data_IF_077386232774
#
_entry.id   IF_077386232774
#
_cell.length_a   1.000
_cell.length_b   1.000
_cell.length_c   1.000
_cell.angle_alpha   90.00
_cell.angle_beta   90.00
_cell.angle_gamma   90.00
#
_symmetry.space_group_name_H-M   'P 1'
#
loop_
_entity.id
_entity.type
_entity.pdbx_description
1 polymer ?
#
# COMPACT_ATOMS: atom_id res chain seq x y z
N UNK A 1 16.14 -37.37 -24.80
CA UNK A 1 16.51 -35.98 -24.43
C UNK A 1 15.89 -35.02 -25.36
N UNK A 2 14.51 -35.14 -24.46
CA UNK A 2 13.47 -33.62 -25.00
C UNK A 2 13.87 -32.75 -25.52
N UNK A 3 14.50 -31.98 -26.78
CA UNK A 3 13.89 -30.92 -26.89
C UNK A 3 12.67 -29.81 -26.62
N UNK A 4 13.20 -29.14 -25.06
CA UNK A 4 11.89 -28.06 -25.05
C UNK A 4 11.59 -27.31 -26.68
N UNK A 5 10.16 -27.75 -26.94
CA UNK A 5 9.99 -26.65 -27.95
C UNK A 5 9.36 -25.34 -27.35
N UNK A 6 10.15 -24.56 -27.72
CA UNK A 6 10.35 -23.25 -27.85
C UNK A 6 8.93 -22.39 -28.67
N UNK A 7 8.06 -22.33 -27.47
CA UNK A 7 6.76 -21.91 -28.16
C UNK A 7 7.54 -20.41 -28.79
N UNK A 8 7.31 -20.13 -29.85
CA UNK A 8 7.45 -18.81 -30.33
C UNK A 8 6.07 -17.87 -30.28
N UNK A 9 6.54 -16.39 -30.54
CA UNK A 9 5.63 -15.63 -30.64
C UNK A 9 4.78 -15.71 -32.34
N UNK A 10 5.27 -16.83 -33.15
CA UNK A 10 4.76 -17.34 -33.95
C UNK A 10 3.99 -18.59 -34.34
N UNK A 11 4.41 -19.23 -33.25
CA UNK A 11 3.15 -20.70 -32.82
C UNK A 11 1.86 -20.14 -32.19
N UNK A 12 1.71 -18.55 -32.34
CA UNK A 12 0.30 -18.47 -31.99
C UNK A 12 -0.31 -17.48 -32.95
N UNK A 13 -0.35 -17.79 -34.27
CA UNK A 13 -1.02 -17.46 -35.35
C UNK A 13 -1.42 -18.77 -35.87
N UNK A 14 -2.50 -18.37 -35.92
CA UNK A 14 -3.70 -20.05 -36.96
C UNK A 14 -3.40 -19.84 -37.94
N UNK A 15 -3.09 -19.07 -39.30
CA UNK A 15 -3.74 -18.72 -40.37
C UNK A 15 -2.16 -18.94 -40.91
N UNK A 16 -1.06 -19.33 -40.28
CA UNK A 16 0.34 -19.70 -40.95
C UNK A 16 0.51 -21.14 -40.96
N UNK A 17 -0.29 -21.67 -42.20
CA UNK A 17 0.17 -23.13 -42.55
C UNK A 17 1.59 -23.43 -43.19
N UNK A 18 2.68 -23.76 -41.98
CA UNK A 18 3.82 -23.86 -41.92
C UNK A 18 3.72 -24.99 -43.63
N UNK A 19 4.90 -24.84 -44.42
CA UNK A 19 5.56 -25.49 -44.86
C UNK A 19 6.15 -26.97 -44.17
N UNK A 20 5.64 -28.16 -44.30
CA UNK A 20 6.09 -29.06 -43.23
C UNK A 20 7.63 -28.90 -42.86
N UNK A 21 8.29 -29.21 -41.93
CA UNK A 21 9.75 -28.72 -41.28
C UNK A 21 10.16 -29.83 -42.75
N UNK A 22 10.03 -30.84 -42.53
CA UNK A 22 10.56 -31.54 -43.41
C UNK A 22 10.54 -32.14 -44.86
N UNK A 23 9.92 -30.92 -45.36
CA UNK A 23 9.61 -30.50 -46.70
C UNK A 23 11.12 -29.46 -47.05
N UNK A 24 11.58 -28.63 -46.03
CA UNK A 24 12.55 -28.04 -46.76
C UNK A 24 14.26 -28.48 -46.67
N UNK A 25 14.10 -29.07 -47.63
CA UNK A 25 16.01 -29.37 -47.82
C UNK A 25 16.47 -28.19 -48.15
N UNK A 26 17.60 -27.96 -47.76
CA UNK A 26 18.37 -26.91 -48.21
C UNK A 26 18.55 -26.56 -49.66
N UNK A 27 19.08 -25.93 -49.85
CA UNK A 27 19.40 -26.07 -51.47
C UNK A 27 20.40 -26.58 -51.76
N UNK A 28 20.23 -28.27 -52.13
CA UNK A 28 21.23 -29.53 -52.02
C UNK A 28 21.67 -29.42 -53.46
N UNK A 29 22.05 -28.79 -54.23
CA UNK A 29 22.95 -28.58 -55.53
C UNK A 29 24.28 -27.79 -55.09
N UNK A 30 25.36 -28.62 -54.59
CA UNK A 30 26.79 -27.95 -54.80
C UNK A 30 26.42 -26.46 -54.92
N UNK A 31 26.32 -25.91 -53.74
CA UNK A 31 27.03 -24.32 -53.77
C UNK A 31 27.82 -23.93 -55.03
N UNK A 32 27.63 -23.53 -56.00
CA UNK A 32 28.76 -23.15 -56.98
C UNK A 32 29.76 -22.10 -56.28
N UNK A 33 30.59 -22.35 -56.63
CA UNK A 33 31.82 -21.21 -55.69
C UNK A 33 31.75 -19.82 -56.66
N UNK A 34 31.48 -19.81 -57.67
CA UNK A 34 31.63 -18.52 -58.81
C UNK A 34 30.28 -17.69 -57.70
N UNK A 35 29.62 -18.00 -56.93
CA UNK A 35 28.06 -17.31 -56.55
C UNK A 35 28.69 -16.21 -55.56
N UNK A 36 28.91 -14.53 -55.65
CA UNK A 36 29.21 -14.09 -54.75
C UNK A 36 28.58 -14.34 -52.93
N UNK A 37 29.17 -14.20 -52.07
CA UNK A 37 28.58 -15.08 -50.77
C UNK A 37 28.57 -16.54 -50.61
N UNK A 38 29.06 -17.40 -51.96
CA UNK A 38 28.67 -19.06 -51.53
C UNK A 38 29.70 -19.27 -50.04
N UNK A 39 30.75 -19.33 -49.62
CA UNK A 39 31.15 -19.28 -48.49
C UNK A 39 29.35 -18.45 -47.39
N UNK A 40 29.07 -17.90 -47.44
CA UNK A 40 27.85 -17.22 -46.26
C UNK A 40 26.97 -19.04 -46.43
N UNK A 41 26.15 -19.01 -47.55
CA UNK A 41 25.27 -19.69 -48.18
C UNK A 41 25.85 -21.77 -47.68
N UNK A 42 27.37 -21.69 -47.62
CA UNK A 42 27.67 -22.97 -46.78
C UNK A 42 27.36 -22.57 -45.19
N UNK A 43 27.62 -21.94 -44.61
CA UNK A 43 27.67 -21.85 -42.97
C UNK A 43 25.95 -21.67 -43.28
N UNK A 44 25.11 -20.69 -44.01
CA UNK A 44 23.77 -20.99 -43.47
C UNK A 44 22.94 -22.47 -43.78
N UNK A 45 23.78 -22.85 -44.89
CA UNK A 45 22.98 -24.70 -45.22
C UNK A 45 23.84 -25.54 -44.03
N UNK A 46 24.87 -25.24 -43.64
CA UNK A 46 25.51 -26.15 -42.45
C UNK A 46 24.37 -25.99 -40.97
N UNK A 47 23.93 -24.71 -40.80
CA UNK A 47 22.74 -24.58 -39.95
C UNK A 47 21.86 -24.56 -40.06
N UNK A 48 21.08 -24.73 -41.37
CA UNK A 48 19.82 -24.47 -41.86
C UNK A 48 18.71 -25.54 -40.88
N UNK A 49 18.84 -26.25 -39.90
CA UNK A 49 18.03 -26.94 -39.40
C UNK A 49 18.00 -26.05 -38.33
N UNK A 50 18.82 -25.10 -38.00
CA UNK A 50 18.61 -24.24 -36.61
C UNK A 50 18.33 -22.91 -36.90
N UNK A 51 17.59 -22.60 -38.12
CA UNK A 51 17.32 -21.06 -38.61
C UNK A 51 16.23 -21.30 -38.36
N UNK A 52 15.00 -20.32 -38.25
CA UNK A 52 13.66 -20.44 -37.92
C UNK A 52 13.31 -20.40 -39.19
N UNK A 53 12.02 -21.02 -39.78
CA UNK A 53 11.49 -21.32 -41.01
C UNK A 53 10.74 -20.04 -41.65
N UNK A 54 10.39 -19.25 -41.19
CA UNK A 54 10.54 -17.61 -41.52
C UNK A 54 11.41 -17.02 -42.71
N UNK A 55 13.29 -17.63 -41.63
CA UNK A 55 14.46 -16.97 -42.26
C UNK A 55 14.77 -18.11 -43.09
N UNK A 56 14.21 -19.60 -43.40
CA UNK A 56 14.46 -20.68 -44.00
C UNK A 56 13.87 -19.82 -45.67
N UNK A 57 12.43 -19.57 -45.37
CA UNK A 57 11.75 -19.32 -46.41
C UNK A 57 12.39 -17.95 -47.17
N UNK A 58 13.02 -17.05 -46.72
CA UNK A 58 13.22 -15.64 -47.41
C UNK A 58 14.84 -16.22 -47.69
N UNK A 59 15.16 -16.34 -46.82
CA UNK A 59 16.63 -17.36 -47.37
C UNK A 59 16.84 -18.55 -48.64
N UNK A 60 15.87 -19.10 -48.68
CA UNK A 60 15.41 -20.12 -49.78
C UNK A 60 14.93 -19.53 -50.84
N UNK A 61 14.19 -18.05 -50.98
CA UNK A 61 13.39 -16.85 -51.97
C UNK A 61 14.96 -16.08 -52.45
N UNK A 62 15.64 -15.98 -51.93
CA UNK A 62 17.29 -15.10 -51.96
C UNK A 62 17.81 -15.89 -52.85
N UNK A 63 18.08 -16.97 -52.20
CA UNK A 63 19.04 -18.23 -52.78
C UNK A 63 18.77 -18.74 -54.26
N UNK A 64 17.33 -18.70 -54.69
CA UNK A 64 16.82 -18.72 -55.70
C UNK A 64 16.95 -17.76 -56.74
N UNK A 65 16.79 -16.44 -56.03
CA UNK A 65 17.12 -14.97 -56.92
C UNK A 65 18.72 -14.74 -57.51
N UNK A 66 19.27 -15.52 -56.61
CA UNK A 66 20.79 -14.93 -57.06
C UNK A 66 21.25 -16.31 -57.60
N UNK A 67 20.52 -17.59 -57.94
CA UNK A 67 21.34 -18.73 -58.77
C UNK A 67 20.67 -18.10 -60.02
N UNK A 68 19.35 -18.02 -59.69
CA UNK A 68 18.80 -17.21 -61.35
C UNK A 68 19.53 -15.89 -61.63
N UNK A 69 20.32 -14.94 -61.60
CA UNK A 69 21.01 -14.29 -61.86
C UNK A 69 22.30 -14.48 -62.53
N UNK A 70 22.75 -15.05 -61.40
CA UNK A 70 24.20 -16.15 -62.53
C UNK A 70 23.77 -17.32 -63.36
N UNK A 71 23.33 -18.16 -63.22
CA UNK A 71 23.16 -19.36 -64.50
C UNK A 71 21.75 -18.92 -65.83
N UNK A 72 21.44 -17.55 -66.05
CA UNK A 72 21.66 -17.18 -67.27
C UNK A 72 20.50 -18.08 -67.65
N UNK A 73 19.83 -18.82 -67.72
CA UNK A 73 18.50 -19.32 -68.20
C UNK A 73 17.29 -19.57 -67.05
N UNK A 74 16.32 -19.43 -67.73
CA UNK A 74 15.09 -20.24 -66.90
C UNK A 74 13.76 -18.82 -66.07
N UNK A 75 13.57 -18.45 -66.95
CA UNK A 75 12.03 -17.45 -66.36
C UNK A 75 10.70 -18.13 -65.84
N UNK A 76 10.79 -19.03 -64.54
CA UNK A 76 9.86 -19.39 -63.81
C UNK A 76 9.80 -17.82 -62.98
N UNK A 77 8.52 -17.61 -63.45
CA UNK A 77 8.18 -16.22 -62.45
C UNK A 77 8.32 -16.89 -60.92
N UNK A 78 8.41 -16.23 -59.80
CA UNK A 78 7.77 -16.73 -58.60
C UNK A 78 6.25 -16.36 -58.77
N UNK A 79 5.66 -17.49 -57.76
CA UNK A 79 4.48 -17.00 -57.89
C UNK A 79 4.10 -16.07 -57.15
N UNK A 80 3.59 -14.91 -57.62
CA UNK A 80 3.22 -13.32 -57.16
C UNK A 80 2.65 -13.43 -56.05
N UNK A 81 1.41 -14.69 -55.87
CA UNK A 81 0.52 -14.82 -54.36
C UNK A 81 1.70 -14.83 -53.48
N UNK A 82 2.86 -15.45 -53.73
CA UNK A 82 4.18 -16.22 -52.41
C UNK A 82 4.17 -14.69 -51.96
N UNK A 83 5.11 -14.35 -53.11
CA UNK A 83 5.86 -12.34 -52.32
C UNK A 83 4.90 -11.87 -52.16
N UNK A 84 3.07 -11.78 -53.03
CA UNK A 84 2.27 -10.62 -52.07
C UNK A 84 1.74 -11.19 -50.67
N UNK A 85 2.14 -12.68 -50.26
CA UNK A 85 1.75 -12.90 -48.85
C UNK A 85 2.36 -12.70 -47.79
N UNK A 86 4.44 -12.71 -48.54
CA UNK A 86 4.88 -12.53 -47.63
C UNK A 86 4.96 -10.65 -47.23
N UNK A 87 4.90 -10.05 -48.19
CA UNK A 87 4.75 -8.37 -47.83
C UNK A 87 3.55 -7.99 -46.85
N UNK A 88 2.06 -8.74 -47.38
CA UNK A 88 1.08 -8.49 -46.45
C UNK A 88 1.69 -8.86 -45.19
N UNK A 89 2.19 -9.99 -44.57
CA UNK A 89 2.13 -10.48 -43.37
C UNK A 89 3.53 -9.35 -42.60
N UNK A 90 4.69 -9.18 -43.80
CA UNK A 90 5.67 -8.16 -43.40
C UNK A 90 4.86 -6.90 -42.73
N UNK A 91 3.80 -6.30 -43.14
CA UNK A 91 3.23 -5.10 -42.86
C UNK A 91 2.39 -5.21 -41.56
N UNK A 92 1.99 -6.67 -41.35
CA UNK A 92 1.15 -7.20 -40.30
C UNK A 92 1.77 -7.02 -39.38
N UNK A 93 3.47 -8.11 -39.19
CA UNK A 93 4.35 -7.89 -37.90
C UNK A 93 4.77 -6.30 -37.55
N UNK A 94 5.16 -5.34 -38.64
CA UNK A 94 5.65 -3.94 -38.37
C UNK A 94 4.34 -3.42 -37.82
N UNK A 95 2.92 -3.36 -37.72
CA UNK A 95 1.86 -2.92 -37.10
C UNK A 95 1.97 -3.72 -36.30
N UNK A 96 2.18 -5.17 -35.75
CA UNK A 96 2.33 -5.62 -34.07
C UNK A 96 3.25 -5.16 -33.38
N UNK A 97 4.76 -4.72 -34.25
CA UNK A 97 5.68 -4.25 -33.90
C UNK A 97 5.44 -2.48 -33.27
N UNK A 98 4.61 -2.28 -33.81
CA UNK A 98 4.11 -0.69 -33.68
C UNK A 98 3.23 -0.87 -32.19
N UNK A 99 2.34 -1.19 -32.12
CA UNK A 99 1.94 -1.88 -31.04
C UNK A 99 2.25 -2.13 -29.88
N UNK A 100 2.91 -3.20 -29.99
CA UNK A 100 3.81 -3.34 -28.79
C UNK A 100 5.12 -2.16 -27.84
N UNK A 101 5.19 -1.50 -28.88
CA UNK A 101 6.15 -0.52 -28.85
C UNK A 101 5.38 0.53 -27.77
N UNK A 102 4.16 0.75 -28.58
CA UNK A 102 2.82 1.59 -27.79
C UNK A 102 2.74 1.32 -26.12
N UNK A 103 2.67 0.37 -26.08
CA UNK A 103 1.81 -0.61 -25.18
C UNK A 103 3.49 -0.88 -23.95
N UNK A 104 4.79 -0.75 -24.21
CA UNK A 104 5.35 -0.43 -23.42
C UNK A 104 5.87 0.58 -23.02
N UNK A 105 5.84 1.75 -24.06
CA UNK A 105 5.17 2.91 -23.13
C UNK A 105 4.68 3.11 -22.43
N UNK A 106 3.05 3.06 -22.41
CA UNK A 106 2.29 2.98 -21.77
C UNK A 106 2.73 2.74 -20.24
N UNK A 107 3.18 1.50 -20.55
CA UNK A 107 3.78 0.44 -18.91
C UNK A 107 4.99 1.28 -18.73
N UNK A 108 5.88 2.04 -18.89
CA UNK A 108 7.15 2.39 -18.66
C UNK A 108 6.51 4.18 -17.86
N UNK A 109 5.58 4.44 -18.48
CA UNK A 109 4.54 5.73 -18.01
C UNK A 109 3.68 5.41 -16.73
N UNK A 110 3.36 4.03 -16.24
CA UNK A 110 2.74 4.15 -15.52
C UNK A 110 3.86 3.67 -14.64
N UNK A 111 4.84 3.01 -14.75
CA UNK A 111 5.68 2.73 -13.62
C UNK A 111 6.58 3.68 -12.89
N UNK A 112 6.38 4.59 -13.82
CA UNK A 112 7.16 6.33 -13.66
C UNK A 112 6.09 6.51 -12.12
N UNK A 113 4.59 6.77 -13.00
CA UNK A 113 3.44 7.44 -11.76
C UNK A 113 3.61 6.68 -10.88
N UNK A 114 3.13 5.18 -10.16
CA UNK A 114 3.90 4.23 -9.40
C UNK A 114 5.00 5.02 -8.46
N UNK A 115 6.17 4.89 -8.86
CA UNK A 115 7.04 5.09 -8.16
C UNK A 115 7.28 6.32 -7.87
N UNK A 116 6.96 7.48 -8.42
CA UNK A 116 6.56 8.70 -7.68
C UNK A 116 5.33 8.88 -6.56
N UNK A 117 4.23 7.73 -6.62
CA UNK A 117 3.79 7.94 -5.39
C UNK A 117 3.94 6.99 -4.41
N UNK A 118 4.62 5.94 -4.61
CA UNK A 118 5.64 5.62 -3.78
C UNK A 118 6.35 5.71 -2.83
N UNK A 119 7.42 7.00 -3.47
CA UNK A 119 8.18 8.23 -2.80
C UNK A 119 7.10 9.45 -2.21
N UNK A 120 5.86 9.23 -2.99
CA UNK A 120 5.19 10.13 -2.03
C UNK A 120 4.47 9.61 -0.59
N UNK A 121 4.26 8.48 -0.58
CA UNK A 121 3.59 8.04 0.71
C UNK A 121 4.57 7.64 1.66
N UNK A 122 6.19 7.26 1.22
CA UNK A 122 7.18 6.98 1.83
C UNK A 122 7.37 7.97 3.02
N UNK A 123 7.33 9.82 2.23
CA UNK A 123 7.54 10.83 2.90
C UNK A 123 6.26 10.87 3.79
N UNK A 124 5.19 10.57 3.36
CA UNK A 124 3.68 10.71 4.22
C UNK A 124 3.60 10.29 5.12
N UNK A 125 4.37 8.64 4.85
CA UNK A 125 4.38 7.65 6.37
C UNK A 125 5.49 8.12 7.26
N UNK A 126 6.74 8.68 6.62
CA UNK A 126 7.50 9.12 7.57
C UNK A 126 7.66 10.73 8.52
N UNK A 127 6.01 11.48 8.06
CA UNK A 127 6.08 12.71 8.55
C UNK A 127 5.19 12.33 9.81
N UNK A 128 4.08 10.86 9.51
CA UNK A 128 3.17 10.68 10.63
C UNK A 128 3.51 10.14 11.37
N UNK A 129 5.05 9.19 11.10
CA UNK A 129 5.40 8.51 12.31
C UNK A 129 5.98 9.20 13.30
N UNK A 130 6.73 10.71 12.86
CA UNK A 130 7.48 11.47 13.60
C UNK A 130 6.44 12.13 14.57
N UNK A 131 5.30 12.65 13.83
CA UNK A 131 4.13 13.39 14.44
C UNK A 131 3.82 12.44 15.60
N UNK A 132 3.59 11.23 15.27
CA UNK A 132 3.15 10.21 16.47
C UNK A 132 3.56 9.91 17.52
N UNK A 133 5.45 10.12 17.31
CA UNK A 133 6.11 9.82 18.02
C UNK A 133 6.78 11.50 18.99
N UNK A 134 5.95 12.48 18.22
CA UNK A 134 6.01 13.06 18.90
C UNK A 134 4.87 13.60 20.22
N UNK A 135 3.72 13.18 19.50
CA UNK A 135 2.32 13.10 20.34
C UNK A 135 2.53 12.13 21.55
N UNK A 136 3.26 11.43 21.16
CA UNK A 136 3.48 10.48 22.28
C UNK A 136 4.82 10.41 23.27
N UNK A 137 5.31 11.31 23.06
CA UNK A 137 5.98 12.01 23.69
C UNK A 137 5.65 13.09 24.91
N UNK A 138 4.91 14.26 24.13
CA UNK A 138 4.09 14.93 24.73
C UNK A 138 3.04 14.47 25.60
N UNK A 139 2.25 13.48 25.45
CA UNK A 139 1.22 12.69 25.97
C UNK A 139 1.97 12.59 27.67
N UNK A 140 3.14 11.30 27.41
CA UNK A 140 3.81 10.70 28.42
C UNK A 140 4.58 11.87 29.05
N UNK A 141 5.14 13.14 28.38
CA UNK A 141 4.86 13.78 29.68
C UNK A 141 3.94 15.03 30.62
N UNK A 142 2.61 15.04 29.67
CA UNK A 142 1.87 15.31 30.39
C UNK A 142 1.37 14.38 31.50
N UNK A 143 1.48 13.06 31.38
CA UNK A 143 0.90 12.27 32.22
C UNK A 143 2.07 11.96 33.40
N UNK A 144 3.05 12.39 33.84
CA UNK A 144 4.25 12.66 34.30
C UNK A 144 3.81 13.64 35.28
N UNK A 145 3.87 14.76 34.60
CA UNK A 145 3.46 15.83 35.46
C UNK A 145 1.97 15.94 35.93
N UNK A 146 0.60 15.45 35.47
CA UNK A 146 -0.42 15.66 36.24
C UNK A 146 -0.07 14.49 37.60
N UNK A 147 0.48 13.33 37.07
CA UNK A 147 0.90 12.20 38.34
C UNK A 147 1.98 13.08 39.37
N UNK A 148 2.63 13.54 39.05
CA UNK A 148 3.46 14.84 39.77
C UNK A 148 2.67 15.81 40.65
N UNK A 149 1.71 16.39 40.55
CA UNK A 149 0.98 17.69 40.69
C UNK A 149 0.10 16.90 41.69
N UNK A 150 -0.25 15.41 41.23
CA UNK A 150 -1.17 14.78 42.24
C UNK A 150 -0.73 14.42 43.56
N UNK A 151 0.80 13.96 43.12
CA UNK A 151 1.51 13.42 44.37
C UNK A 151 1.79 14.54 45.45
N UNK A 152 2.24 15.77 44.60
CA UNK A 152 2.39 16.94 45.11
C UNK A 152 1.02 17.04 46.63
N UNK A 153 -0.30 17.06 45.43
CA UNK A 153 -1.30 17.66 46.47
C UNK A 153 -1.46 15.97 47.48
N UNK A 154 -1.47 15.19 47.59
CA UNK A 154 -1.69 13.84 48.40
C UNK A 154 -0.48 14.57 49.71
N UNK A 155 0.59 14.65 49.58
CA UNK A 155 1.67 15.14 50.57
C UNK A 155 1.34 16.18 50.83
N UNK A 156 0.56 17.55 50.43
CA UNK A 156 0.30 18.65 50.82
C UNK A 156 -1.27 18.15 51.94
N UNK A 157 -1.82 17.43 51.91
CA UNK A 157 -2.94 16.69 52.43
C UNK A 157 -2.29 15.70 53.57
N UNK A 158 -2.05 15.07 53.32
CA UNK A 158 -1.09 14.19 54.23
C UNK A 158 -0.45 15.21 55.66
N UNK A 159 0.17 15.91 54.97
CA UNK A 159 0.56 16.96 55.91
C UNK A 159 -0.43 17.76 56.74
N UNK A 160 -1.15 18.33 56.13
CA UNK A 160 -2.66 18.76 56.94
C UNK A 160 -3.19 17.60 57.45
N UNK A 161 -3.20 16.53 57.38
CA UNK A 161 -3.69 15.64 58.15
C UNK A 161 -3.01 15.42 59.57
N UNK A 162 -1.54 15.62 59.42
CA UNK A 162 -0.59 15.06 61.17
C UNK A 162 -1.34 16.72 61.46
N UNK A 163 -1.39 17.44 60.97
CA UNK A 163 -1.38 18.83 61.84
C UNK A 163 -2.82 19.09 62.54
N UNK A 164 -4.11 18.54 61.55
CA UNK A 164 -5.05 18.37 62.59
C UNK A 164 -5.09 17.33 63.75
N UNK A 165 -4.75 16.23 63.36
CA UNK A 165 -4.41 14.82 64.47
C UNK A 165 -3.54 15.38 65.50
N UNK A 166 -2.45 16.77 65.28
CA UNK A 166 -2.06 17.05 66.12
C UNK A 166 -2.99 18.06 67.20
N UNK A 167 -3.32 18.46 66.41
CA UNK A 167 -4.84 19.47 67.00
C UNK A 167 -5.48 18.88 68.08
N UNK A 168 -6.17 18.00 67.47
CA UNK A 168 -6.98 16.94 68.46
C UNK A 168 -6.15 16.28 69.07
N UNK A 169 -5.45 16.16 69.54
CA UNK A 169 -4.50 15.50 70.48
C UNK A 169 -4.16 16.96 71.48
N UNK A 170 -3.88 18.20 71.00
CA UNK A 170 -3.11 18.90 72.46
C UNK A 170 -4.97 19.12 72.83
N UNK A 171 -6.14 19.44 71.98
CA UNK A 171 -7.77 19.94 72.44
C UNK A 171 -7.99 18.66 73.52
N UNK A 172 -7.81 17.64 73.05
CA UNK A 172 -8.11 16.26 73.94
C UNK A 172 -7.55 16.23 75.33
N UNK A 173 -6.00 16.87 75.35
CA UNK A 173 -5.64 16.78 76.65
C UNK A 173 -5.50 18.18 77.77
N UNK A 174 -6.09 19.54 76.97
CA UNK A 174 -6.37 20.25 77.40
C UNK A 174 -8.29 20.10 77.88
N UNK A 175 -9.25 19.13 77.66
CA UNK A 175 -10.36 18.76 77.86
C UNK A 175 -10.11 17.88 78.83
N UNK A 176 -8.96 17.05 79.37
CA UNK A 176 -8.96 15.86 79.77
C UNK A 176 -8.31 16.92 81.07
N UNK A 177 -7.55 17.83 80.93
CA UNK A 177 -7.19 18.70 82.64
C UNK A 177 -7.83 19.80 82.82
N UNK A 178 -9.12 20.28 81.61
CA UNK A 178 -10.29 20.86 81.58
C UNK A 178 -11.29 20.22 82.56
N UNK A 179 -11.41 19.24 83.35
CA UNK A 179 -12.65 18.58 83.82
C UNK A 179 -12.75 18.47 84.88
N UNK A 180 -12.18 19.38 85.67
CA UNK A 180 -12.45 19.89 87.00
C UNK A 180 -13.23 21.40 86.69
N UNK A 181 -13.91 21.95 85.96
CA UNK A 181 -14.77 22.99 86.34
C UNK A 181 -15.72 23.18 85.22
N UNK A 182 -17.04 23.29 85.78
CA UNK A 182 -17.96 23.60 84.64
C UNK A 182 -19.38 23.63 85.18
N UNK A 183 -19.57 24.49 85.84
CA UNK A 183 -20.46 25.38 86.01
C UNK A 183 -20.75 26.64 84.95
N UNK A 184 -21.44 26.38 83.46
CA UNK A 184 -22.07 27.71 83.63
C UNK A 184 -22.75 27.61 81.89
N UNK A 185 -24.03 27.17 81.39
CA UNK A 185 -24.24 27.71 80.39
C UNK A 185 -24.72 28.97 80.32
N UNK A 186 -24.36 29.41 78.56
CA UNK A 186 -25.20 30.49 78.58
C UNK A 186 -24.19 31.51 77.45
N UNK A 187 -22.94 31.04 77.63
CA UNK A 187 -22.75 32.20 75.72
C UNK A 187 -22.45 31.10 75.28
N UNK A 188 -22.69 29.99 74.69
CA UNK A 188 -22.70 28.90 73.93
C UNK A 188 -23.50 28.96 72.57
N UNK A 189 -24.69 29.93 72.83
CA UNK A 189 -25.54 30.17 71.37
C UNK A 189 -24.71 31.19 70.58
N UNK A 190 -24.01 31.94 70.75
CA UNK A 190 -23.49 32.94 69.99
C UNK A 190 -22.52 32.35 69.01
N UNK A 191 -21.43 31.18 69.77
CA UNK A 191 -20.50 30.74 68.91
C UNK A 191 -20.94 29.41 68.05
N UNK A 192 -21.77 28.63 68.25
CA UNK A 192 -22.67 27.65 67.43
C UNK A 192 -22.86 28.40 66.31
N UNK A 193 -23.92 29.57 66.53
CA UNK A 193 -24.34 30.31 65.52
C UNK A 193 -23.33 30.23 63.83
N UNK A 194 -22.12 31.27 64.52
CA UNK A 194 -21.24 31.21 63.68
C UNK A 194 -20.84 30.33 63.03
N UNK A 195 -20.70 29.11 63.97
CA UNK A 195 -20.06 27.56 63.15
C UNK A 195 -21.10 27.17 62.29
N UNK A 196 -22.01 26.96 63.02
CA UNK A 196 -23.83 26.78 61.39
C UNK A 196 -23.89 27.55 60.56
N UNK A 197 -23.12 28.93 60.44
CA UNK A 197 -23.19 30.08 59.50
C UNK A 197 -22.32 29.43 58.46
N UNK A 198 -21.09 29.24 59.07
CA UNK A 198 -19.77 28.32 58.08
C UNK A 198 -20.07 27.41 57.30
N UNK A 199 -20.60 26.09 58.30
CA UNK A 199 -20.98 25.03 57.64
C UNK A 199 -21.93 25.27 56.70
N UNK A 200 -22.96 25.86 56.64
CA UNK A 200 -24.36 26.27 55.95
C UNK A 200 -23.59 26.52 54.35
N UNK A 201 -22.50 27.89 54.50
CA UNK A 201 -22.14 28.08 53.34
C UNK A 201 -20.76 27.05 52.75
N UNK A 202 -20.02 26.08 53.38
CA UNK A 202 -19.03 25.23 53.01
C UNK A 202 -20.11 24.50 51.86
N UNK A 203 -21.26 23.85 52.78
CA UNK A 203 -22.33 22.97 52.17
C UNK A 203 -22.95 23.88 50.64
N UNK A 204 -23.07 25.36 51.07
CA UNK A 204 -23.52 25.45 49.29
C UNK A 204 -22.16 25.55 48.06
N UNK A 205 -20.87 25.91 48.59
CA UNK A 205 -19.53 25.55 48.11
C UNK A 205 -19.65 23.96 47.61
N UNK A 206 -20.02 22.91 48.36
CA UNK A 206 -20.08 21.95 47.70
C UNK A 206 -20.92 21.14 46.84
N UNK A 207 -21.94 22.01 47.15
CA UNK A 207 -23.11 22.02 45.98
C UNK A 207 -22.86 22.34 44.94
N UNK A 208 -22.33 23.98 45.02
CA UNK A 208 -22.14 24.56 43.85
C UNK A 208 -21.00 23.25 43.05
N UNK A 209 -19.92 23.03 43.49
CA UNK A 209 -18.70 22.03 43.05
C UNK A 209 -19.42 20.59 41.98
N UNK A 210 -20.74 20.38 43.30
CA UNK A 210 -21.01 19.14 42.57
C UNK A 210 -22.35 19.29 41.21
N UNK A 211 -22.46 20.57 41.30
CA UNK A 211 -23.08 20.67 40.33
C UNK A 211 -22.72 21.18 38.99
N UNK A 212 -21.11 21.63 39.32
CA UNK A 212 -19.94 21.89 37.83
C UNK A 212 -19.86 20.40 37.25
N UNK A 213 -19.48 19.95 38.62
CA UNK A 213 -18.30 18.47 37.68
C UNK A 213 -19.56 17.20 37.32
N UNK A 214 -20.89 17.73 37.71
CA UNK A 214 -22.35 17.05 36.99
C UNK A 214 -22.48 17.72 35.56
N UNK A 215 -21.85 19.04 35.28
CA UNK A 215 -21.89 19.50 34.29
C UNK A 215 -21.11 19.20 33.20
N UNK A 216 -19.70 18.82 33.75
CA UNK A 216 -18.66 18.56 33.27
C UNK A 216 -18.67 17.01 32.85
N UNK A 217 -19.30 16.13 33.73
CA UNK A 217 -19.21 14.73 33.35
C UNK A 217 -20.52 14.55 31.94
N UNK A 218 -21.73 15.11 32.10
CA UNK A 218 -22.63 15.71 30.98
C UNK A 218 -21.71 15.87 29.68
N UNK A 219 -20.85 16.91 29.63
CA UNK A 219 -20.49 17.25 28.74
C UNK A 219 -19.18 16.25 27.68
N UNK A 220 -18.13 15.55 28.91
CA UNK A 220 -17.54 14.32 28.85
C UNK A 220 -18.05 13.28 28.13
N UNK A 221 -19.58 12.58 28.72
CA UNK A 221 -20.15 12.01 27.86
C UNK A 221 -20.73 12.03 26.42
N UNK A 222 -21.09 13.71 26.28
CA UNK A 222 -21.15 13.49 24.82
C UNK A 222 -19.94 13.86 24.24
N UNK A 223 -19.11 14.33 24.42
CA UNK A 223 -17.76 14.32 23.47
C UNK A 223 -17.34 12.52 23.46
N UNK A 224 -17.46 11.82 24.41
CA UNK A 224 -17.22 10.52 23.79
C UNK A 224 -18.33 9.56 23.05
N UNK A 225 -19.26 9.76 23.30
CA UNK A 225 -20.39 9.28 22.52
C UNK A 225 -19.81 9.70 21.02
N UNK A 226 -19.80 11.24 20.41
CA UNK A 226 -19.16 11.65 19.55
C UNK A 226 -18.39 11.10 18.85
N UNK A 227 -17.12 10.40 19.49
CA UNK A 227 -16.01 10.01 18.64
C UNK A 227 -16.35 8.91 18.45
N UNK A 228 -17.36 7.66 19.76
CA UNK A 228 -17.52 6.74 18.88
C UNK A 228 -18.44 6.45 18.11
N UNK A 229 -19.67 7.36 17.41
CA UNK A 229 -20.22 7.53 16.08
C UNK A 229 -19.14 7.94 15.07
N UNK A 230 -18.14 8.86 15.24
CA UNK A 230 -17.05 8.63 14.16
C UNK A 230 -16.09 7.68 14.29
N UNK A 231 -15.98 6.78 14.88
CA UNK A 231 -15.14 5.66 14.87
C UNK A 231 -15.77 4.51 14.09
N UNK A 232 -17.32 4.60 14.40
CA UNK A 232 -18.30 3.45 13.60
C UNK A 232 -18.13 4.16 12.28
N UNK A 233 -18.34 5.32 12.21
CA UNK A 233 -18.25 5.97 10.22
C UNK A 233 -16.48 5.35 10.04
N UNK A 234 -15.59 6.18 10.82
CA UNK A 234 -14.31 4.67 9.99
C UNK A 234 -14.59 3.75 9.48
N UNK A 235 -15.16 2.73 11.14
CA UNK A 235 -15.48 1.26 10.33
C UNK A 235 -16.13 1.28 9.49
N UNK A 236 -17.09 2.04 8.98
CA UNK A 236 -18.20 1.50 7.63
C UNK A 236 -17.30 1.79 6.71
N UNK A 237 -16.12 3.21 6.49
CA UNK A 237 -15.20 3.02 5.64
C UNK A 237 -14.30 2.40 5.51
N UNK A 238 -13.93 1.52 6.25
CA UNK A 238 -12.55 0.52 6.24
C UNK A 238 -13.19 -0.46 5.29
N UNK A 239 -14.60 -0.68 6.03
CA UNK A 239 -15.19 -1.90 5.47
C UNK A 239 -15.47 -2.04 3.63
N UNK A 240 -16.14 -0.79 3.66
CA UNK A 240 -16.38 -0.46 2.04
C UNK A 240 -15.42 -0.77 1.63
N UNK A 241 -14.32 0.42 1.79
CA UNK A 241 -12.75 0.00 0.56
C UNK A 241 -12.53 -1.45 0.97
N UNK A 242 -12.48 -2.20 2.05
CA UNK A 242 -11.73 -3.78 2.08
C UNK A 242 -13.12 -4.39 0.40
N UNK A 243 -14.15 -4.31 0.48
CA UNK A 243 -14.96 -4.49 -0.58
C UNK A 243 -14.93 -4.00 -1.81
N UNK A 244 -14.70 -2.73 -1.60
CA UNK A 244 -13.85 -2.68 -3.38
C UNK A 244 -12.54 -2.65 -3.37
N UNK A 245 -11.79 -3.47 -2.83
CA UNK A 245 -10.55 -3.92 -3.24
C UNK A 245 -10.49 -5.42 -3.41
N UNK A 246 -11.28 -6.04 -2.29
CA UNK A 246 -11.91 -7.61 -3.03
C UNK A 246 -12.52 -7.47 -4.68
N UNK A 247 -13.12 -6.73 -4.68
CA UNK A 247 -13.81 -6.53 -6.39
C UNK A 247 -12.54 -6.73 -7.09
N UNK A 248 -12.28 -5.82 -6.87
CA UNK A 248 -10.88 -5.33 -8.12
C UNK A 248 -9.81 -6.38 -8.13
N UNK A 249 -10.11 -7.11 -6.78
CA UNK A 249 -8.60 -8.42 -6.88
C UNK A 249 -9.57 -9.57 -7.69
N UNK A 250 -10.97 -9.34 -7.88
CA UNK A 250 -11.75 -10.92 -8.37
C UNK A 250 -12.08 -10.21 -9.74
N UNK A 251 -11.81 -9.26 -10.33
CA UNK A 251 -11.50 -8.94 -11.41
C UNK A 251 -10.33 -8.95 -12.29
N UNK A 252 -9.07 -8.82 -11.41
CA UNK A 252 -7.89 -8.98 -12.10
C UNK A 252 -7.40 -10.64 -11.90
N UNK A 253 -8.04 -11.53 -11.29
CA UNK A 253 -8.03 -13.05 -11.46
C UNK A 253 -8.67 -13.49 -12.69
N UNK A 254 -10.23 -12.53 -13.14
CA UNK A 254 -10.93 -13.04 -14.12
C UNK A 254 -9.91 -12.31 -15.43
N UNK A 255 -9.37 -11.23 -15.25
CA UNK A 255 -8.64 -11.15 -16.40
C UNK A 255 -7.37 -11.84 -16.42
N UNK A 256 -6.58 -12.07 -15.47
CA UNK A 256 -5.72 -13.44 -15.84
C UNK A 256 -6.16 -14.49 -16.26
N UNK A 257 -7.30 -14.97 -15.87
CA UNK A 257 -7.89 -16.24 -15.96
C UNK A 257 -7.97 -16.27 -18.11
N UNK A 258 -8.96 -15.48 -18.45
CA UNK A 258 -8.75 -15.13 -19.86
C UNK A 258 -7.69 -15.03 -20.54
N UNK A 259 -6.48 -14.66 -20.04
CA UNK A 259 -5.20 -14.60 -21.06
C UNK A 259 -4.41 -16.11 -20.97
N UNK A 260 -4.87 -16.68 -19.96
CA UNK A 260 -4.17 -18.26 -20.03
C UNK A 260 -5.01 -19.50 -20.63
N UNK A 261 -6.19 -19.01 -20.98
CA UNK A 261 -6.67 -20.12 -22.09
C UNK A 261 -6.53 -19.43 -23.51
#
# INVERSE_FOLDING_TARGET
>A
MNSAQRSTLWDTLDEYNRRNPESINPPSERIDPDIPGSYFWVIVVTNWQNLHPLVQDVLFIWYKALTRFHQGNHEEELDPKSTEALVYRLNELDSKLRAFDLERGNLEQELSIRDRDFQQLRKITGKREKENIEVQQMLGKSFQEKIMDKQNEIDDKTDLIKELENQILVLQDKLAAGGSVATTPIIETHANSAEIADLNQHIEELKSEVDERTRLLKEVSEKLRLQNDKLKEQSDHINHLKSEVERKDQKIKEIKGLLQG
#
